data_IF_337127444879
#
_entry.id   IF_337127444879
#
_cell.length_a   1.000
_cell.length_b   1.000
_cell.length_c   1.000
_cell.angle_alpha   90.00
_cell.angle_beta   90.00
_cell.angle_gamma   90.00
#
_symmetry.space_group_name_H-M   'P 1'
#
loop_
_entity.id
_entity.type
_entity.pdbx_description
1 polymer ?
#
# COMPACT_ATOMS: atom_id res chain seq x y z
N UNK A 1 -0.83 8.44 1.18
CA UNK A 1 -2.37 9.04 1.50
C UNK A 1 -2.39 10.39 0.08
N UNK A 2 -1.87 11.25 0.11
CA UNK A 2 -2.34 12.79 -0.59
C UNK A 2 -1.86 12.31 -1.95
N UNK A 3 -1.45 11.40 -2.75
CA UNK A 3 -0.92 11.44 -4.39
C UNK A 3 -1.59 9.53 -4.43
N UNK A 4 -2.79 9.33 -3.58
CA UNK A 4 -3.18 7.69 -4.04
C UNK A 4 -4.33 7.96 -5.17
N UNK A 5 -4.46 6.92 -6.18
CA UNK A 5 -5.00 6.82 -7.27
C UNK A 5 -6.65 6.25 -6.89
N UNK A 6 -6.60 5.81 -5.49
CA UNK A 6 -8.30 5.84 -5.03
C UNK A 6 -8.53 7.41 -5.25
N UNK A 7 -8.10 8.31 -4.43
CA UNK A 7 -8.36 9.69 -4.42
C UNK A 7 -8.77 10.41 -5.73
N UNK A 8 -7.79 10.37 -6.20
CA UNK A 8 -8.21 10.72 -7.26
C UNK A 8 -8.78 10.11 -8.55
N UNK A 9 -9.16 9.13 -8.43
CA UNK A 9 -10.68 8.42 -9.40
C UNK A 9 -11.87 8.82 -8.26
N UNK A 10 -11.87 9.13 -7.12
CA UNK A 10 -12.85 9.52 -6.31
C UNK A 10 -13.54 8.94 -5.89
N UNK A 11 -12.70 7.81 -5.24
CA UNK A 11 -13.23 6.47 -4.27
C UNK A 11 -13.59 7.01 -2.95
N UNK A 12 -11.93 7.66 -2.67
CA UNK A 12 -12.16 8.15 -1.63
C UNK A 12 -12.62 10.01 -1.37
N UNK A 13 -13.37 10.15 -0.52
CA UNK A 13 -13.39 11.71 -0.29
C UNK A 13 -12.03 12.26 0.99
N UNK A 14 -12.08 13.33 1.15
CA UNK A 14 -11.25 14.37 1.68
C UNK A 14 -10.90 13.94 2.88
N UNK A 15 -12.41 13.50 3.38
CA UNK A 15 -12.50 13.12 5.19
C UNK A 15 -12.24 11.78 5.26
N UNK A 16 -12.13 10.42 4.73
CA UNK A 16 -11.80 9.42 4.55
C UNK A 16 -10.13 8.75 4.23
N UNK A 17 -9.54 9.99 3.37
CA UNK A 17 -7.72 9.60 3.29
C UNK A 17 -7.43 10.37 4.86
N UNK A 18 -8.42 11.13 5.37
CA UNK A 18 -7.82 11.43 6.68
C UNK A 18 -7.61 10.17 7.76
N UNK A 19 -9.08 9.74 7.85
CA UNK A 19 -9.12 8.50 8.16
C UNK A 19 -7.91 7.45 8.01
N UNK A 20 -8.09 7.22 7.25
CA UNK A 20 -7.07 5.92 6.48
C UNK A 20 -5.32 6.70 6.83
N UNK A 21 -4.81 8.07 6.96
CA UNK A 21 -3.56 8.57 7.23
C UNK A 21 -3.74 8.25 8.32
N UNK A 22 -4.57 8.68 9.53
CA UNK A 22 -4.44 8.52 11.03
C UNK A 22 -4.40 7.17 11.84
N UNK A 23 -4.90 5.94 10.72
CA UNK A 23 -4.67 4.70 10.96
C UNK A 23 -3.48 4.05 10.69
N UNK A 24 -2.19 5.13 10.76
CA UNK A 24 -1.25 4.72 9.91
C UNK A 24 -0.72 4.14 8.43
N UNK A 25 -1.51 3.81 7.87
CA UNK A 25 -1.68 3.90 6.35
C UNK A 25 -0.46 4.62 5.26
N UNK A 26 0.17 3.70 4.99
CA UNK A 26 1.53 3.57 4.14
C UNK A 26 1.28 3.92 2.61
N UNK A 27 0.08 3.00 2.40
CA UNK A 27 -0.16 2.30 1.25
C UNK A 27 -1.07 1.39 1.58
N UNK A 28 -1.30 1.29 0.05
CA UNK A 28 -2.14 -0.21 -0.10
C UNK A 28 -1.97 -1.19 -1.72
N UNK A 29 -2.14 -2.14 -1.82
CA UNK A 29 -2.62 -3.51 -2.82
C UNK A 29 -4.35 -3.72 -2.64
N UNK A 30 -4.56 -3.35 -4.15
CA UNK A 30 -5.70 -3.55 -4.37
C UNK A 30 -6.84 -3.08 -3.38
N UNK A 31 -6.65 -1.74 -2.74
CA UNK A 31 -7.45 -1.32 -1.57
C UNK A 31 -7.11 -2.37 -0.19
N UNK A 32 -6.04 -3.20 -0.22
CA UNK A 32 -5.77 -3.65 1.45
C UNK A 32 -4.71 -2.29 1.82
N UNK A 33 -5.52 -2.15 2.73
CA UNK A 33 -4.06 -1.10 3.21
C UNK A 33 -3.52 -1.56 4.44
N UNK A 34 -2.25 -1.41 4.59
CA UNK A 34 -1.14 -1.37 5.15
C UNK A 34 -0.15 -0.51 5.86
N UNK A 35 0.04 -0.19 7.04
CA UNK A 35 1.37 0.17 7.90
C UNK A 35 3.12 -0.17 7.15
N UNK A 36 4.04 0.31 7.59
CA UNK A 36 5.46 0.52 7.27
C UNK A 36 5.88 -0.45 8.00
N UNK A 37 5.43 -1.06 8.85
CA UNK A 37 5.39 -2.54 9.59
C UNK A 37 4.90 -3.54 8.71
N UNK A 38 4.20 -3.45 7.62
CA UNK A 38 3.53 -4.30 6.50
C UNK A 38 2.59 -4.50 7.41
N UNK A 39 1.69 -4.72 8.79
CA UNK A 39 0.50 -5.10 9.57
C UNK A 39 -0.88 -4.17 8.84
N UNK A 40 -1.26 -5.50 8.39
CA UNK A 40 -3.20 -4.97 7.49
C UNK A 40 -3.81 -3.89 8.42
N UNK A 41 -4.51 -2.90 8.29
CA UNK A 41 -5.22 -1.99 8.55
C UNK A 41 -6.73 -2.33 8.74
N UNK A 42 -7.26 -2.63 9.50
CA UNK A 42 -9.05 -2.86 9.92
C UNK A 42 -9.12 -1.58 10.19
N UNK A 43 -9.63 -0.86 9.01
CA UNK A 43 -9.82 0.61 9.05
C UNK A 43 -11.99 0.40 8.04
N UNK A 44 -12.72 1.69 8.18
CA UNK A 44 -14.25 1.30 7.44
C UNK A 44 -13.99 1.30 6.23
N UNK A 45 -13.15 1.70 5.74
CA UNK A 45 -13.02 1.56 3.90
C UNK A 45 -12.62 0.42 3.02
N UNK A 46 -12.30 -0.77 4.56
CA UNK A 46 -11.94 -2.12 4.38
C UNK A 46 -13.21 -3.18 3.78
N UNK A 47 -14.01 -2.13 4.65
CA UNK A 47 -15.56 -3.09 4.54
C UNK A 47 -16.60 -2.73 3.34
N UNK A 48 -15.69 -1.91 2.54
CA UNK A 48 -17.03 -1.19 1.42
C UNK A 48 -16.28 -1.88 0.09
N UNK A 49 -14.69 -2.42 0.20
CA UNK A 49 -14.28 -3.09 -0.87
C UNK A 49 -14.90 -3.92 -1.19
N UNK A 50 -15.07 -3.98 -2.93
CA UNK A 50 -15.37 -5.14 -3.47
C UNK A 50 -14.59 -5.97 -4.59
N UNK A 51 -13.26 -6.43 -3.58
CA UNK A 51 -11.91 -7.24 -4.93
C UNK A 51 -11.19 -8.09 -4.21
N UNK A 52 -10.10 -8.58 -4.73
CA UNK A 52 -9.63 -9.11 -4.18
C UNK A 52 -8.72 -9.42 -2.54
N UNK A 53 -9.32 -10.28 -1.90
CA UNK A 53 -9.40 -10.39 -0.46
C UNK A 53 -7.87 -10.56 -0.18
N UNK A 54 -6.72 -9.88 0.83
CA UNK A 54 -5.72 -10.25 1.41
C UNK A 54 -5.36 -11.72 1.42
N UNK A 55 -6.23 -12.77 1.99
CA UNK A 55 -6.29 -13.78 1.78
C UNK A 55 -6.05 -14.28 0.67
N UNK A 56 -6.62 -14.01 -0.44
CA UNK A 56 -6.81 -14.72 -1.99
C UNK A 56 -5.61 -14.17 -2.34
N UNK A 57 -4.92 -12.85 -2.44
CA UNK A 57 -3.59 -12.61 -2.85
C UNK A 57 -2.74 -13.22 -2.14
N UNK A 58 -2.28 -13.70 -1.09
CA UNK A 58 -1.62 -14.56 -0.12
C UNK A 58 -1.06 -15.92 -1.01
N UNK A 59 -2.78 -16.94 -1.64
CA UNK A 59 -2.48 -17.59 -2.26
C UNK A 59 -1.66 -17.98 -3.48
N UNK A 60 -1.62 -16.62 -4.03
CA UNK A 60 -0.97 -16.59 -5.60
C UNK A 60 0.34 -16.73 -5.38
N UNK A 61 1.08 -17.84 -5.98
CA UNK A 61 2.52 -17.68 -5.90
C UNK A 61 4.03 -16.60 -6.04
N UNK A 62 3.32 -15.68 -7.25
CA UNK A 62 4.24 -14.81 -7.44
C UNK A 62 3.32 -13.24 -7.53
N UNK A 63 3.44 -12.94 -6.83
CA UNK A 63 3.27 -11.37 -7.22
C UNK A 63 3.97 -9.99 -6.95
N UNK A 64 4.05 -10.17 -8.44
CA UNK A 64 4.85 -8.79 -8.98
C UNK A 64 4.26 -7.64 -8.19
N UNK A 65 4.87 -6.49 -7.20
CA UNK A 65 4.51 -5.37 -7.62
C UNK A 65 5.83 -4.54 -8.49
N UNK A 66 5.16 -3.17 -9.57
CA UNK A 66 5.43 -2.50 -9.78
C UNK A 66 5.20 -0.93 -9.63
N UNK A 67 6.23 0.07 -8.83
CA UNK A 67 6.16 1.03 -8.22
C UNK A 67 7.91 1.80 -7.94
N UNK A 68 7.33 3.13 -8.47
CA UNK A 68 8.80 3.62 -8.16
C UNK A 68 8.69 5.08 -7.65
N UNK A 69 10.09 5.80 -7.39
CA UNK A 69 9.93 7.24 -6.96
C UNK A 69 9.95 7.50 -5.43
N UNK A 70 10.73 8.27 -4.90
CA UNK A 70 10.96 8.27 -3.95
C UNK A 70 9.62 8.32 -2.92
N UNK A 71 8.89 9.35 -3.18
CA UNK A 71 7.79 9.28 -2.53
C UNK A 71 6.79 7.98 -1.92
N UNK A 72 6.96 7.07 -2.91
CA UNK A 72 6.49 5.99 -2.65
C UNK A 72 6.67 5.03 -1.38
N UNK A 73 8.60 4.89 -1.52
CA UNK A 73 9.48 4.11 -0.36
C UNK A 73 8.60 3.57 0.60
N UNK A 74 7.85 4.43 1.50
CA UNK A 74 7.23 3.68 2.72
C UNK A 74 6.37 2.91 2.33
N UNK A 75 5.54 3.15 1.31
CA UNK A 75 4.39 2.16 0.57
C UNK A 75 4.78 1.07 -0.15
N UNK A 76 5.75 1.13 -0.44
CA UNK A 76 6.99 -0.20 -1.12
C UNK A 76 7.46 -1.28 0.14
N UNK A 77 8.15 -0.34 0.79
CA UNK A 77 8.41 -1.22 2.13
C UNK A 77 7.37 -1.88 3.00
N UNK A 78 6.19 -0.97 3.03
CA UNK A 78 5.40 -1.50 4.03
C UNK A 78 4.69 -2.67 3.04
N UNK A 79 4.57 -2.38 1.70
CA UNK A 79 3.93 -3.67 0.79
C UNK A 79 5.04 -4.74 1.03
N UNK A 80 6.40 -4.94 0.80
CA UNK A 80 7.06 -5.94 0.75
C UNK A 80 6.97 -6.67 2.52
N UNK A 81 7.46 -6.21 3.39
CA UNK A 81 6.98 -6.13 5.05
C UNK A 81 5.53 -7.15 4.92
N UNK A 82 4.58 -6.65 4.05
CA UNK A 82 3.54 -7.28 4.39
C UNK A 82 3.05 -8.76 4.01
N UNK A 83 3.90 -8.95 3.24
CA UNK A 83 4.23 -10.30 1.93
C UNK A 83 2.80 -10.09 0.87
N UNK A 84 2.25 -8.93 0.76
CA UNK A 84 0.94 -8.73 -0.07
C UNK A 84 1.75 -9.09 -1.69
N UNK A 85 3.07 -8.12 -1.46
CA UNK A 85 4.15 -8.80 -2.66
C UNK A 85 5.13 -9.55 -2.74
N UNK A 86 5.74 -10.47 -3.54
CA UNK A 86 6.84 -10.97 -3.43
C UNK A 86 8.07 -10.97 -4.55
N UNK A 87 8.15 -10.41 -4.90
CA UNK A 87 9.15 -9.28 -5.83
C UNK A 87 8.30 -8.06 -6.01
N UNK A 88 9.75 -7.04 -6.60
CA UNK A 88 9.45 -5.70 -6.78
C UNK A 88 10.57 -5.65 -8.14
N UNK A 89 9.46 -5.14 -9.09
CA UNK A 89 10.11 -3.75 -9.88
C UNK A 89 10.11 -2.27 -9.57
N UNK A 90 11.30 -1.92 -9.56
CA UNK A 90 11.29 -0.10 -9.06
C UNK A 90 12.42 0.41 -9.72
N UNK A 91 12.74 1.34 -9.50
CA UNK A 91 13.81 2.70 -10.06
C UNK A 91 14.34 3.29 -8.58
N UNK A 92 15.79 3.38 -9.28
CA UNK A 92 16.90 3.39 -8.31
C UNK A 92 16.71 4.74 -7.31
N UNK A 93 16.00 5.46 -7.44
CA UNK A 93 15.68 6.61 -6.70
C UNK A 93 14.49 6.28 -5.26
N UNK A 94 13.40 4.96 -5.65
CA UNK A 94 12.58 4.32 -4.78
C UNK A 94 13.54 3.84 -3.87
N UNK A 95 14.74 3.07 -4.94
CA UNK A 95 15.55 1.86 -3.64
C UNK A 95 16.56 2.64 -2.98
N UNK A 96 17.01 3.59 -3.15
CA UNK A 96 17.77 4.01 -2.13
C UNK A 96 16.93 4.84 -1.08
N UNK A 97 16.04 5.42 -1.04
CA UNK A 97 15.14 5.90 -0.39
C UNK A 97 14.67 4.95 0.70
N UNK A 98 14.38 3.53 0.12
CA UNK A 98 13.59 2.44 0.83
C UNK A 98 14.70 1.87 2.05
N UNK A 99 15.84 2.02 1.61
CA UNK A 99 17.41 1.54 2.38
C UNK A 99 17.56 2.56 3.78
N UNK A 100 17.34 3.78 3.30
CA UNK A 100 17.46 4.75 4.37
C UNK A 100 16.21 4.86 5.19
N UNK A 101 14.71 4.14 5.16
CA UNK A 101 14.07 3.37 6.01
C UNK A 101 14.08 2.18 6.70
N UNK A 102 15.03 1.60 6.78
CA UNK A 102 15.07 0.66 7.35
C UNK A 102 15.40 -0.54 6.50
#
# INVERSE_FOLDING_TARGET
>A
PAMSSLVRAGYLTPKEIRVVAQAGAVGDVCAVHFDIHGNILDIPIAARVIGVSESDLRKIPFRLGVAGGAVKAPAILGALRSGLISALVTDDLAVRSIFELG
#
